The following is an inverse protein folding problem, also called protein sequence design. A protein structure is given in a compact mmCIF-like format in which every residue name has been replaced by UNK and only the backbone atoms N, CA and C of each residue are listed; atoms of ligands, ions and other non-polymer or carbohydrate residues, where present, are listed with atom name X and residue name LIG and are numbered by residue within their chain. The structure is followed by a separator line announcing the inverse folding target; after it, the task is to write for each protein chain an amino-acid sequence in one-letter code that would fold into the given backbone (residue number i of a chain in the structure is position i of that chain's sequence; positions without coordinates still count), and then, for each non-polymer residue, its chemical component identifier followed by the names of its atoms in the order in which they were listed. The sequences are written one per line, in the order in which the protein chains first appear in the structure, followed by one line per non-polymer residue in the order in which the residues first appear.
data_IF_953532682128
#
_entry.id   IF_953532682128
#
_cell.length_a   1.000
_cell.length_b   1.000
_cell.length_c   1.000
_cell.angle_alpha   90.00
_cell.angle_beta   90.00
_cell.angle_gamma   90.00
#
_symmetry.space_group_name_H-M   'P 1'
#
loop_
_entity.id
_entity.type
_entity.pdbx_description
1 polymer ?
#
# COMPACT_ATOMS: atom_id res chain seq x y z
N UNK A 1 -47.46 -39.15 31.49
CA UNK A 1 -47.42 -38.08 30.30
C UNK A 1 -46.52 -36.95 30.85
N UNK A 2 -46.92 -36.50 31.89
CA UNK A 2 -46.56 -34.60 32.01
C UNK A 2 -45.02 -34.77 32.63
N UNK A 3 -44.93 -35.81 33.68
CA UNK A 3 -42.77 -35.90 33.40
C UNK A 3 -41.93 -36.15 32.16
N UNK A 4 -42.81 -37.01 31.39
CA UNK A 4 -42.11 -36.95 30.40
C UNK A 4 -41.56 -36.00 29.11
N UNK A 5 -42.59 -34.99 29.25
CA UNK A 5 -42.61 -34.10 28.48
C UNK A 5 -41.22 -32.83 28.91
N UNK A 6 -41.18 -33.65 30.28
CA UNK A 6 -40.09 -32.15 30.88
C UNK A 6 -38.90 -32.74 30.73
N UNK A 7 -38.86 -34.42 30.46
CA UNK A 7 -37.57 -34.76 29.84
C UNK A 7 -37.22 -34.25 29.16
N UNK A 8 -37.95 -34.10 27.88
CA UNK A 8 -37.67 -33.99 26.18
C UNK A 8 -37.51 -32.57 26.50
N UNK A 9 -37.81 -31.95 27.52
CA UNK A 9 -37.29 -29.96 27.23
C UNK A 9 -35.72 -29.87 27.85
N UNK A 10 -35.12 -31.04 28.84
CA UNK A 10 -34.25 -30.93 29.02
C UNK A 10 -32.89 -31.41 28.43
N UNK A 11 -33.27 -32.15 27.19
CA UNK A 11 -32.32 -32.83 26.16
C UNK A 11 -32.31 -31.91 24.87
N UNK A 12 -32.73 -31.30 25.03
CA UNK A 12 -33.47 -30.07 23.63
C UNK A 12 -31.88 -29.41 23.30
N UNK A 13 -31.42 -28.87 24.60
CA UNK A 13 -30.13 -27.99 24.95
C UNK A 13 -29.08 -28.64 24.01
N UNK A 14 -28.94 -29.90 24.18
CA UNK A 14 -27.16 -29.83 23.80
C UNK A 14 -27.36 -30.45 22.38
N UNK A 15 -28.57 -30.40 21.68
CA UNK A 15 -28.32 -30.13 19.89
C UNK A 15 -27.84 -29.15 19.21
N UNK A 16 -27.71 -27.77 20.08
CA UNK A 16 -27.51 -26.32 19.90
C UNK A 16 -25.92 -26.18 20.05
N UNK A 17 -25.23 -25.78 19.02
CA UNK A 17 -23.70 -25.77 19.19
C UNK A 17 -22.42 -26.92 18.84
N UNK A 18 -22.53 -26.68 17.44
CA UNK A 18 -21.11 -27.85 17.04
C UNK A 18 -21.13 -26.70 15.91
N UNK A 19 -21.61 -25.69 15.11
CA UNK A 19 -20.96 -25.22 13.73
C UNK A 19 -19.22 -24.75 13.79
N UNK A 20 -19.08 -25.73 13.25
CA UNK A 20 -17.31 -26.27 13.03
C UNK A 20 -17.08 -24.98 11.93
N UNK A 21 -16.91 -23.97 12.54
CA UNK A 21 -16.37 -22.71 11.95
C UNK A 21 -15.22 -22.86 11.61
N UNK A 22 -14.68 -22.73 10.85
CA UNK A 22 -12.92 -22.22 10.71
C UNK A 22 -12.68 -20.58 10.15
N UNK A 23 -11.72 -20.42 10.65
CA UNK A 23 -10.96 -19.35 10.25
C UNK A 23 -9.93 -19.31 9.17
N UNK A 24 -10.20 -18.62 8.05
CA UNK A 24 -9.25 -18.20 7.14
C UNK A 24 -8.20 -17.24 6.64
N UNK A 25 -7.08 -17.47 7.32
CA UNK A 25 -6.19 -16.42 6.76
C UNK A 25 -4.97 -16.44 6.15
N UNK A 26 -4.66 -15.52 6.12
CA UNK A 26 -2.81 -14.98 4.73
C UNK A 26 -2.25 -14.37 4.65
N UNK A 27 -1.57 -13.99 3.91
CA UNK A 27 -0.76 -13.36 3.64
C UNK A 27 -0.73 -13.23 1.47
N UNK A 28 -0.67 -11.78 1.54
CA UNK A 28 0.03 -11.85 0.06
C UNK A 28 0.63 -11.09 -0.30
N UNK A 29 1.56 -11.42 -1.45
CA UNK A 29 2.83 -10.82 -1.83
C UNK A 29 3.24 -10.34 -2.90
N UNK A 30 3.55 -9.87 -3.90
CA UNK A 30 4.52 -9.88 -4.77
C UNK A 30 5.43 -11.24 -4.90
N UNK A 31 5.30 -11.81 -6.20
CA UNK A 31 5.90 -12.81 -6.90
C UNK A 31 7.44 -12.45 -6.78
N UNK A 32 7.85 -11.44 -7.51
CA UNK A 32 8.86 -10.84 -8.10
C UNK A 32 9.92 -10.29 -6.71
N UNK A 33 9.40 -9.37 -5.91
CA UNK A 33 10.03 -8.98 -5.31
C UNK A 33 9.90 -9.86 -3.45
N UNK A 34 8.88 -10.12 -3.57
CA UNK A 34 8.14 -10.28 -1.99
C UNK A 34 7.62 -9.51 -0.90
N UNK A 35 7.61 -8.54 -2.06
CA UNK A 35 6.73 -6.81 -0.86
C UNK A 35 5.02 -7.68 -1.00
N UNK A 36 4.86 -7.19 0.49
CA UNK A 36 3.13 -7.67 1.16
C UNK A 36 2.23 -6.82 0.06
N UNK A 37 1.13 -7.60 -0.95
CA UNK A 37 0.20 -5.94 -1.99
C UNK A 37 -0.95 -6.11 -0.66
N UNK A 38 -0.77 -4.52 -0.61
CA UNK A 38 -2.13 -4.08 0.62
C UNK A 38 -3.35 -3.53 -0.61
N UNK A 39 -4.36 -3.82 0.13
CA UNK A 39 -5.48 -3.26 -0.10
C UNK A 39 -6.39 -4.23 -1.63
N UNK A 40 -5.36 -5.64 -1.51
CA UNK A 40 -6.00 -6.54 -2.06
C UNK A 40 -7.42 -7.05 -2.06
N UNK A 41 -8.43 -6.71 -3.01
CA UNK A 41 -9.31 -7.43 -2.50
C UNK A 41 -9.40 -9.10 -2.36
N UNK A 42 -9.78 -9.98 -1.23
CA UNK A 42 -9.72 -11.15 -1.11
C UNK A 42 -11.36 -11.63 -0.52
N UNK A 43 -12.04 -12.63 -1.84
CA UNK A 43 -12.93 -13.01 -1.51
C UNK A 43 -13.30 -14.40 -1.35
N UNK A 44 -14.12 -15.30 -0.68
CA UNK A 44 -14.84 -16.19 -1.10
C UNK A 44 -15.76 -16.85 -2.12
N UNK A 45 -15.42 -16.97 -3.42
CA UNK A 45 -16.44 -17.04 -4.67
C UNK A 45 -17.58 -17.59 -3.97
N UNK A 46 -18.86 -16.98 -4.44
CA UNK A 46 -20.26 -16.96 -3.97
C UNK A 46 -20.85 -16.87 -3.13
N UNK A 47 -19.93 -16.12 -1.70
CA UNK A 47 -20.43 -16.38 -0.76
C UNK A 47 -20.53 -14.77 -0.31
N UNK A 48 -20.74 -14.42 1.15
CA UNK A 48 -20.65 -12.72 1.70
C UNK A 48 -19.13 -12.84 2.08
N UNK A 49 -18.43 -13.91 2.24
CA UNK A 49 -16.78 -13.56 3.10
C UNK A 49 -15.91 -12.34 2.26
N UNK A 50 -15.51 -11.05 2.57
CA UNK A 50 -14.80 -10.35 1.90
C UNK A 50 -14.34 -9.38 2.93
N UNK A 51 -12.99 -9.39 2.35
CA UNK A 51 -11.61 -8.80 2.79
C UNK A 51 -10.99 -7.69 1.90
N UNK A 52 -10.42 -6.81 2.77
CA UNK A 52 -9.16 -6.45 2.16
C UNK A 52 -7.69 -6.93 3.08
N UNK A 53 -6.42 -6.62 2.20
CA UNK A 53 -5.46 -6.68 2.82
C UNK A 53 -5.29 -5.68 3.42
N UNK A 54 -4.16 -5.79 4.60
CA UNK A 54 -3.83 -4.78 5.28
C UNK A 54 -2.30 -4.16 5.15
N UNK A 55 -1.59 -3.54 5.67
CA UNK A 55 -0.36 -3.08 5.14
C UNK A 55 1.10 -4.08 5.17
N UNK A 56 0.76 -5.13 5.78
CA UNK A 56 1.48 -6.43 5.64
C UNK A 56 1.08 -7.32 5.04
N UNK A 57 0.14 -7.30 3.49
CA UNK A 57 -0.49 -7.81 3.16
C UNK A 57 -1.58 -8.83 3.74
N UNK A 58 -1.84 -8.90 4.83
CA UNK A 58 -2.64 -9.54 5.74
C UNK A 58 -4.24 -9.65 5.68
N UNK A 59 -4.66 -10.65 5.01
CA UNK A 59 -6.36 -10.82 5.42
C UNK A 59 -6.68 -11.90 6.49
N UNK A 60 -8.14 -11.59 6.79
CA UNK A 60 -8.40 -12.96 7.89
C UNK A 60 -10.27 -12.81 7.44
N UNK A 61 -10.78 -14.40 7.50
CA UNK A 61 -12.53 -14.38 7.20
C UNK A 61 -12.29 -14.83 8.94
N UNK A 62 -12.72 -14.64 9.76
CA UNK A 62 -13.38 -15.14 10.96
C UNK A 62 -14.98 -16.02 10.83
N UNK A 63 -15.19 -16.94 11.32
CA UNK A 63 -16.26 -17.80 11.63
C UNK A 63 -16.35 -18.14 9.48
N UNK A 64 -15.82 -18.83 9.22
CA UNK A 64 -16.14 -18.97 7.94
C UNK A 64 -16.33 -20.53 7.91
N UNK A 65 -17.91 -21.15 7.86
CA UNK A 65 -18.73 -22.24 8.08
C UNK A 65 -18.23 -23.87 7.35
N UNK A 66 -17.94 -24.22 7.39
CA UNK A 66 -17.22 -25.78 6.99
C UNK A 66 -17.75 -25.82 5.32
N UNK A 67 -16.90 -26.08 4.72
CA UNK A 67 -16.98 -26.15 2.83
C UNK A 67 -15.78 -26.46 2.28
N UNK A 68 -16.18 -26.34 1.02
CA UNK A 68 -14.97 -25.96 -0.08
C UNK A 68 -15.09 -24.63 -0.51
N UNK A 69 -14.41 -23.99 -1.01
CA UNK A 69 -14.24 -22.47 -0.99
C UNK A 69 -13.57 -22.11 -2.21
N UNK A 70 -13.67 -21.77 -2.84
CA UNK A 70 -12.36 -21.00 -3.75
C UNK A 70 -12.43 -19.40 -3.24
N UNK A 71 -11.41 -19.46 -3.07
CA UNK A 71 -10.28 -17.70 -2.76
C UNK A 71 -9.77 -17.19 -4.08
N UNK A 72 -10.52 -16.21 -3.76
CA UNK A 72 -9.95 -15.43 -5.09
C UNK A 72 -9.17 -14.03 -4.53
N UNK A 73 -8.31 -13.73 -4.63
CA UNK A 73 -7.34 -12.21 -4.50
C UNK A 73 -7.12 -11.64 -6.53
N UNK A 74 -7.55 -10.24 -6.29
CA UNK A 74 -7.67 -9.50 -6.91
C UNK A 74 -6.85 -8.24 -6.24
N UNK A 75 -6.13 -7.74 -7.37
CA UNK A 75 -5.71 -6.36 -7.00
C UNK A 75 -5.41 -5.52 -8.59
N UNK A 76 -5.50 -4.10 -8.77
CA UNK A 76 -5.26 -3.22 -10.06
C UNK A 76 -3.77 -3.80 -9.88
N UNK A 77 -3.36 -4.04 -11.53
CA UNK A 77 -2.12 -4.42 -12.00
C UNK A 77 -1.70 -5.81 -11.66
N UNK A 78 -2.28 -6.72 -11.49
CA UNK A 78 -2.09 -7.85 -10.89
C UNK A 78 -3.29 -9.08 -11.62
N UNK A 79 -2.15 -10.44 -12.01
CA UNK A 79 -3.77 -11.41 -12.42
C UNK A 79 -4.24 -12.07 -11.09
N UNK A 80 -5.47 -12.04 -11.41
CA UNK A 80 -6.55 -12.43 -10.46
C UNK A 80 -5.75 -14.21 -9.81
N UNK A 81 -5.36 -14.30 -8.56
CA UNK A 81 -5.58 -15.41 -8.26
C UNK A 81 -6.63 -16.62 -7.85
N UNK A 82 -6.60 -17.76 -8.08
CA UNK A 82 -8.36 -18.87 -7.64
C UNK A 82 -7.01 -19.69 -6.58
N UNK A 83 -7.71 -20.20 -5.81
CA UNK A 83 -6.88 -21.18 -4.76
C UNK A 83 -8.60 -21.42 -4.26
N UNK A 84 -8.05 -23.24 -4.54
CA UNK A 84 -9.35 -24.18 -3.78
C UNK A 84 -8.58 -23.99 -2.07
N UNK A 85 -9.84 -23.88 -1.56
CA UNK A 85 -10.37 -23.98 0.28
C UNK A 85 -10.83 -24.61 0.76
N UNK A 86 -10.44 -25.60 1.37
CA UNK A 86 -11.74 -26.55 2.25
C UNK A 86 -11.33 -26.10 3.94
N UNK A 87 -12.10 -25.83 4.73
CA UNK A 87 -12.49 -25.62 5.99
C UNK A 87 -12.73 -26.82 6.19
N UNK A 88 -12.68 -27.90 7.25
CA UNK A 88 -12.63 -28.97 8.12
C UNK A 88 -13.07 -28.51 9.22
N UNK A 89 -13.60 -29.82 10.09
CA UNK A 89 -14.67 -29.77 11.24
C UNK A 89 -14.00 -29.19 12.49
N UNK A 90 -12.33 -29.06 12.33
CA UNK A 90 -11.35 -29.31 13.36
C UNK A 90 -10.83 -27.34 13.06
N UNK A 91 -11.70 -26.84 12.28
CA UNK A 91 -11.21 -25.17 11.74
C UNK A 91 -10.26 -25.01 10.97
N UNK A 92 -9.30 -26.10 10.53
CA UNK A 92 -8.01 -25.85 9.92
C UNK A 92 -8.58 -26.26 8.66
N UNK A 93 -7.72 -25.53 8.04
CA UNK A 93 -7.35 -25.18 6.37
C UNK A 93 -6.66 -25.91 5.67
N UNK A 94 -7.35 -26.64 4.95
CA UNK A 94 -6.81 -27.82 3.88
C UNK A 94 -6.59 -26.65 2.38
N UNK A 95 -5.28 -26.68 1.88
CA UNK A 95 -5.32 -25.99 0.90
C UNK A 95 -4.67 -27.14 -0.34
N UNK A 96 -5.15 -27.40 -1.86
CA UNK A 96 -4.52 -28.02 -2.71
C UNK A 96 -3.38 -27.27 -3.09
N UNK A 97 -2.18 -28.10 -2.87
CA UNK A 97 -1.20 -27.54 -3.30
C UNK A 97 -0.58 -28.82 -4.18
N UNK A 98 -0.62 -28.87 -5.55
CA UNK A 98 -0.05 -29.83 -6.81
C UNK A 98 -0.48 -31.25 -5.89
N UNK A 99 -2.19 -31.40 -5.96
CA UNK A 99 -2.83 -32.59 -6.02
C UNK A 99 -2.82 -32.68 -4.55
N UNK A 100 -2.21 -32.31 -3.96
CA UNK A 100 -1.92 -33.06 -2.43
C UNK A 100 -2.56 -31.88 -1.46
N UNK A 101 -3.60 -32.17 -0.31
CA UNK A 101 -4.30 -31.69 0.34
C UNK A 101 -3.16 -31.26 1.35
N UNK A 102 -2.80 -30.32 1.79
CA UNK A 102 -1.94 -29.93 2.86
C UNK A 102 -2.62 -28.64 3.44
N UNK A 103 -2.53 -29.31 5.45
CA UNK A 103 -2.92 -28.37 6.93
C UNK A 103 -2.03 -27.21 6.76
N UNK A 104 -2.71 -25.96 5.98
CA UNK A 104 -2.09 -24.95 6.48
C UNK A 104 -2.94 -23.78 7.83
N UNK A 105 -2.18 -23.30 8.45
CA UNK A 105 -2.74 -22.37 9.75
C UNK A 105 -2.85 -20.85 8.68
N UNK A 106 -2.04 -20.62 7.65
CA UNK A 106 -1.58 -19.53 7.37
C UNK A 106 -1.36 -19.36 6.00
N UNK A 107 -2.69 -19.03 4.93
CA UNK A 107 -2.32 -18.61 3.39
C UNK A 107 -1.14 -17.77 3.13
N UNK A 108 0.11 -18.03 2.09
CA UNK A 108 0.99 -17.43 1.51
C UNK A 108 0.76 -17.19 -0.05
N UNK A 109 0.21 -16.44 -0.76
CA UNK A 109 -0.46 -16.32 -1.30
C UNK A 109 0.81 -15.30 -2.30
N UNK A 110 1.13 -15.61 -3.82
CA UNK A 110 1.94 -14.99 -4.47
C UNK A 110 1.17 -14.62 -5.88
N UNK A 111 1.26 -13.04 -6.17
CA UNK A 111 0.55 -12.76 -6.73
C UNK A 111 1.33 -12.28 -8.20
N UNK A 112 1.30 -12.92 -10.25
CA UNK A 112 2.19 -11.90 -10.86
C UNK A 112 1.84 -10.89 -11.06
N UNK A 113 2.88 -10.00 -11.84
CA UNK A 113 2.00 -8.58 -12.12
C UNK A 113 1.62 -8.57 -13.44
N UNK A 114 0.39 -7.84 -13.54
CA UNK A 114 -0.20 -7.94 -15.05
C UNK A 114 0.29 -7.14 -16.15
N UNK A 115 0.30 -7.37 -17.48
CA UNK A 115 1.30 -5.90 -18.26
C UNK A 115 -0.11 -6.26 -19.38
N UNK A 116 -1.47 -6.74 -18.98
CA UNK A 116 -2.92 -6.70 -19.59
C UNK A 116 -3.49 -6.19 -19.01
N UNK A 117 -4.03 -5.03 -20.17
CA UNK A 117 -5.35 -3.95 -20.27
C UNK A 117 -6.34 -4.27 -19.27
N UNK A 118 -7.44 -4.08 -18.49
CA UNK A 118 -8.26 -4.42 -18.01
C UNK A 118 -9.32 -5.16 -18.74
N UNK A 119 -9.31 -6.52 -18.92
CA UNK A 119 -10.32 -6.95 -18.96
C UNK A 119 -12.20 -6.45 -18.09
N UNK A 120 -12.95 -6.25 -18.95
CA UNK A 120 -13.95 -5.57 -18.31
C UNK A 120 -13.99 -6.54 -17.49
N UNK A 121 -14.39 -6.07 -15.78
CA UNK A 121 -15.00 -6.66 -14.55
C UNK A 121 -16.42 -6.40 -15.21
N UNK A 122 -17.01 -7.93 -15.48
CA UNK A 122 -18.71 -7.65 -15.07
C UNK A 122 -18.98 -7.32 -13.62
N UNK A 123 -19.29 -6.30 -13.25
CA UNK A 123 -19.55 -5.54 -12.03
C UNK A 123 -21.02 -6.38 -11.67
N UNK A 124 -21.40 -7.61 -11.19
CA UNK A 124 -22.27 -7.83 -10.41
C UNK A 124 -23.14 -7.00 -9.16
N UNK A 125 -23.68 -6.02 -9.82
CA UNK A 125 -24.50 -4.65 -9.17
C UNK A 125 -25.23 -5.39 -7.22
N UNK A 126 -25.15 -6.77 -7.92
CA UNK A 126 -26.09 -7.03 -6.50
C UNK A 126 -25.24 -7.59 -5.19
N UNK A 127 -24.26 -7.06 -5.31
CA UNK A 127 -23.22 -7.56 -3.78
C UNK A 127 -22.61 -6.05 -2.96
N UNK A 128 -23.64 -5.29 -3.20
CA UNK A 128 -23.15 -4.14 -2.75
C UNK A 128 -23.35 -3.49 -0.98
N UNK A 129 -24.26 -4.57 -0.52
CA UNK A 129 -24.75 -4.85 0.96
C UNK A 129 -23.44 -5.27 1.82
N UNK A 130 -23.07 -4.19 2.64
CA UNK A 130 -22.47 -3.89 4.00
C UNK A 130 -20.56 -3.49 3.62
N UNK A 131 -20.29 -2.39 2.76
CA UNK A 131 -19.17 -1.99 3.50
C UNK A 131 -19.65 -0.71 4.90
N UNK A 132 -19.69 -1.07 5.77
CA UNK A 132 -20.13 -0.95 7.16
C UNK A 132 -19.45 0.85 7.53
N UNK A 133 -18.07 0.69 6.74
CA UNK A 133 -17.26 2.12 6.64
C UNK A 133 -16.84 2.16 5.58
N UNK A 134 -17.81 3.22 4.83
CA UNK A 134 -17.29 4.22 3.47
C UNK A 134 -17.20 5.49 4.23
N UNK A 135 -15.65 5.34 4.59
CA UNK A 135 -14.85 6.36 5.04
C UNK A 135 -14.37 7.60 3.84
N UNK A 136 -15.66 8.51 3.47
CA UNK A 136 -15.28 9.16 2.19
C UNK A 136 -14.84 10.20 2.45
N UNK A 137 -13.64 10.74 3.01
CA UNK A 137 -12.42 11.40 3.69
C UNK A 137 -11.00 11.03 4.02
N UNK A 138 -11.25 9.83 2.88
CA UNK A 138 -10.05 8.84 3.13
C UNK A 138 -9.93 8.11 1.45
N UNK A 139 -8.64 8.98 1.04
CA UNK A 139 -7.93 8.00 -0.63
C UNK A 139 -6.84 7.24 0.08
N UNK A 140 -6.88 6.53 -0.58
CA UNK A 140 -6.04 5.47 -0.26
C UNK A 140 -5.55 4.98 -1.79
N UNK A 141 -4.01 4.96 -1.44
CA UNK A 141 -3.12 4.94 -2.74
C UNK A 141 -2.44 3.95 -2.32
N UNK A 142 -2.14 2.77 -3.68
CA UNK A 142 -0.72 1.90 -3.45
C UNK A 142 0.12 2.30 -5.15
N UNK A 143 1.62 1.77 -4.35
CA UNK A 143 2.04 2.37 -5.41
C UNK A 143 1.75 1.78 -7.57
N UNK A 144 1.09 1.00 -7.42
CA UNK A 144 -0.10 0.94 -8.84
C UNK A 144 -0.64 1.76 -9.34
N UNK A 145 -1.34 2.04 -8.01
CA UNK A 145 -2.44 3.27 -8.23
C UNK A 145 -1.52 4.74 -8.85
N UNK A 146 -0.39 4.99 -8.09
CA UNK A 146 0.35 6.14 -8.16
C UNK A 146 1.13 5.82 -9.80
N UNK A 147 1.26 4.48 -10.02
CA UNK A 147 1.74 4.78 -11.42
C UNK A 147 1.37 4.72 -12.89
N UNK A 148 0.29 4.96 -12.32
CA UNK A 148 -1.23 5.05 -13.57
C UNK A 148 -1.44 7.03 -13.29
N UNK A 149 -1.32 7.49 -12.64
CA UNK A 149 -1.32 9.00 -12.80
C UNK A 149 -0.82 9.83 -13.80
N UNK A 150 -1.22 10.92 -14.08
CA UNK A 150 -0.71 11.71 -15.22
C UNK A 150 1.33 12.13 -13.96
N UNK A 151 2.11 12.37 -15.33
CA UNK A 151 3.42 12.66 -15.09
C UNK A 151 4.08 13.80 -15.46
N UNK A 152 4.57 14.72 -15.07
CA UNK A 152 5.23 15.55 -15.17
C UNK A 152 6.87 15.41 -15.68
N UNK A 153 7.37 15.29 -17.02
CA UNK A 153 8.61 14.56 -17.54
C UNK A 153 8.61 12.96 -17.23
N UNK A 154 7.79 12.61 -17.58
CA UNK A 154 7.32 10.92 -17.46
C UNK A 154 7.65 10.46 -16.11
N UNK A 155 7.61 11.05 -14.67
CA UNK A 155 7.69 10.50 -13.46
C UNK A 155 6.96 10.55 -13.13
N UNK A 156 6.28 10.50 -12.00
CA UNK A 156 5.15 10.61 -11.35
C UNK A 156 5.66 11.11 -9.88
N UNK A 157 5.18 12.05 -9.33
CA UNK A 157 5.66 12.97 -7.91
C UNK A 157 3.99 12.98 -7.33
N UNK A 158 4.12 12.71 -6.04
CA UNK A 158 3.06 13.06 -5.08
C UNK A 158 2.61 14.71 -4.83
N UNK A 159 3.03 15.58 -5.27
CA UNK A 159 2.72 17.17 -5.53
C UNK A 159 2.06 16.75 -6.38
N UNK A 160 1.86 16.55 -7.55
CA UNK A 160 1.38 16.68 -8.75
C UNK A 160 -0.17 15.47 -8.37
N UNK A 161 0.20 14.80 -7.57
CA UNK A 161 -0.88 13.20 -7.15
C UNK A 161 -2.19 14.69 -6.00
N UNK A 162 -1.31 15.19 -5.04
CA UNK A 162 -2.45 16.21 -4.17
C UNK A 162 -2.99 17.24 -5.45
N UNK A 163 -2.54 17.60 -5.88
CA UNK A 163 -3.45 18.86 -6.99
C UNK A 163 -4.78 18.02 -7.18
N UNK A 164 -4.84 16.41 -7.62
CA UNK A 164 -6.08 15.73 -8.60
C UNK A 164 -7.12 15.70 -7.56
N UNK A 165 -6.72 15.74 -5.85
CA UNK A 165 -7.48 15.26 -4.86
C UNK A 165 -8.59 16.47 -4.81
N UNK A 166 -10.21 15.83 -4.43
CA UNK A 166 -10.87 16.55 -3.80
C UNK A 166 -10.82 17.36 -2.97
N UNK A 167 -10.86 18.57 -2.49
CA UNK A 167 -10.61 19.36 -1.46
C UNK A 167 -9.64 19.98 -1.07
N UNK A 168 -7.94 19.29 -2.02
CA UNK A 168 -7.24 20.07 -1.84
C UNK A 168 -7.10 21.32 -3.39
N UNK A 169 -5.97 22.13 -2.80
CA UNK A 169 -6.28 23.25 -3.15
C UNK A 169 -4.70 23.60 -3.16
N UNK A 170 -3.60 24.70 -3.44
CA UNK A 170 -2.23 24.56 -4.09
C UNK A 170 -2.59 26.23 -4.14
N UNK A 171 -1.62 27.08 -3.36
CA UNK A 171 -1.72 28.68 -3.61
C UNK A 171 -0.96 29.34 -5.20
N UNK A 172 -0.49 28.35 -6.10
CA UNK A 172 -0.17 28.69 -7.44
C UNK A 172 -0.33 27.59 -7.94
N UNK A 173 -0.10 27.96 -9.52
CA UNK A 173 -0.99 27.06 -10.73
C UNK A 173 0.14 25.99 -11.00
N UNK A 174 1.32 25.48 -10.55
CA UNK A 174 1.97 24.65 -10.78
C UNK A 174 2.77 24.49 -9.02
N UNK A 175 2.66 24.29 -8.13
CA UNK A 175 3.18 24.76 -6.77
C UNK A 175 2.46 25.26 -5.62
N UNK A 176 3.29 25.46 -4.65
CA UNK A 176 3.28 26.39 -3.40
C UNK A 176 3.01 26.22 -2.05
N UNK A 177 1.77 26.24 -1.38
CA UNK A 177 1.70 25.68 0.25
C UNK A 177 0.35 24.71 -0.03
N UNK A 178 0.33 23.64 0.70
CA UNK A 178 -0.96 22.80 0.00
C UNK A 178 -1.80 22.92 1.19
N UNK A 179 -2.94 23.06 0.92
CA UNK A 179 -3.98 23.88 1.83
C UNK A 179 -5.09 22.77 1.56
N UNK A 180 -5.96 21.94 2.51
CA UNK A 180 -6.92 21.00 2.50
C UNK A 180 -8.51 21.52 3.29
N UNK A 181 -9.21 21.55 2.48
CA UNK A 181 -10.28 21.67 2.70
C UNK A 181 -10.22 22.92 3.63
N UNK A 182 -9.48 23.96 2.99
CA UNK A 182 -9.66 25.59 3.99
C UNK A 182 -8.66 25.40 4.91
N UNK A 183 -7.77 24.13 5.08
CA UNK A 183 -7.24 24.38 6.58
C UNK A 183 -5.88 24.84 5.93
N UNK A 184 -5.20 25.90 6.69
CA UNK A 184 -3.71 26.64 6.55
C UNK A 184 -2.32 25.39 6.49
N UNK A 185 -1.66 25.42 5.72
CA UNK A 185 -0.67 24.58 5.18
C UNK A 185 0.01 23.90 6.71
N UNK A 186 0.26 24.35 7.78
CA UNK A 186 0.03 24.13 9.16
C UNK A 186 -0.55 23.46 9.76
N UNK A 187 -1.84 23.51 9.24
CA UNK A 187 -3.10 22.28 9.71
C UNK A 187 -2.80 20.84 9.48
N UNK A 188 -1.97 20.37 8.41
CA UNK A 188 -1.89 19.69 7.65
C UNK A 188 -0.60 18.64 8.09
N UNK A 189 -0.47 17.31 8.82
CA UNK A 189 0.58 16.41 8.95
C UNK A 189 0.96 15.18 8.10
N UNK A 190 2.27 15.49 7.74
CA UNK A 190 2.49 14.60 6.59
C UNK A 190 3.38 13.79 7.16
N UNK A 191 3.29 12.65 6.78
CA UNK A 191 4.09 11.33 7.71
C UNK A 191 4.79 10.78 6.88
N UNK A 192 6.61 10.19 6.81
CA UNK A 192 6.73 9.25 5.92
C UNK A 192 7.27 8.01 6.68
N UNK A 193 6.60 6.82 7.32
CA UNK A 193 6.83 6.14 7.90
C UNK A 193 6.84 6.06 9.30
N UNK A 194 5.64 7.53 9.75
CA UNK A 194 5.70 7.80 11.46
C UNK A 194 6.24 9.01 11.48
N UNK A 195 7.52 9.44 10.92
CA UNK A 195 8.01 10.24 11.04
C UNK A 195 7.22 11.81 10.21
N UNK A 196 7.19 12.67 11.05
CA UNK A 196 6.73 14.64 10.41
C UNK A 196 7.73 15.20 10.20
N UNK A 197 7.19 15.27 8.43
CA UNK A 197 7.99 15.94 7.71
C UNK A 197 7.18 17.33 7.46
N UNK A 198 7.97 18.15 7.85
CA UNK A 198 7.13 19.61 8.06
C UNK A 198 7.56 20.75 6.44
N UNK A 199 8.66 19.76 5.74
CA UNK A 199 8.31 20.60 4.62
C UNK A 199 8.62 19.61 3.25
N UNK A 200 7.83 19.10 2.93
CA UNK A 200 7.26 17.95 2.12
C UNK A 200 7.33 18.03 0.68
N UNK A 201 7.92 19.77 0.38
CA UNK A 201 8.21 20.12 -0.87
C UNK A 201 9.35 20.57 -1.53
N UNK A 202 10.03 20.71 -2.36
CA UNK A 202 10.87 21.29 -2.88
C UNK A 202 10.15 22.57 -3.89
N UNK A 203 11.39 23.27 -4.46
CA UNK A 203 11.42 24.19 -5.32
C UNK A 203 9.72 24.29 -5.73
N UNK A 204 9.72 25.84 -4.19
CA UNK A 204 8.06 26.26 -4.02
C UNK A 204 6.53 25.36 -4.11
N UNK A 205 6.93 24.38 -3.92
CA UNK A 205 5.65 22.94 -3.87
C UNK A 205 5.78 22.65 -5.40
N UNK A 206 6.90 22.35 -6.64
CA UNK A 206 7.04 21.92 -7.55
C UNK A 206 6.39 20.00 -7.68
N UNK A 207 7.67 19.99 -6.98
CA UNK A 207 7.80 18.47 -6.39
C UNK A 207 8.16 17.90 -4.94
N UNK A 208 7.33 17.26 -4.77
CA UNK A 208 7.15 16.23 -3.24
C UNK A 208 9.06 15.94 -2.93
N UNK A 209 9.25 15.90 -1.38
CA UNK A 209 10.32 14.80 -1.05
C UNK A 209 10.49 13.92 -1.20
N UNK A 210 9.62 13.07 -1.92
CA UNK A 210 9.26 11.77 -1.53
C UNK A 210 9.59 11.05 -2.86
N UNK A 211 10.47 10.25 -2.75
CA UNK A 211 10.46 9.08 -4.39
C UNK A 211 9.31 8.52 -4.78
N UNK A 212 8.47 8.16 -5.69
CA UNK A 212 7.58 7.72 -5.74
C UNK A 212 8.32 6.08 -5.51
N UNK A 213 9.09 5.86 -6.35
CA UNK A 213 9.74 4.19 -6.20
C UNK A 213 9.67 3.75 -4.90
N UNK A 214 10.14 4.23 -3.83
CA UNK A 214 10.34 4.07 -2.61
C UNK A 214 8.93 3.55 -1.70
N UNK A 215 7.72 4.46 -2.36
CA UNK A 215 6.69 4.35 -1.68
C UNK A 215 5.87 3.13 -1.82
N UNK A 216 5.87 2.68 -0.79
CA UNK A 216 4.52 1.64 -0.26
C UNK A 216 2.89 1.98 -0.54
N UNK A 217 2.39 3.35 -0.10
CA UNK A 217 1.14 3.67 0.32
C UNK A 217 1.38 4.89 0.36
N UNK A 218 0.50 5.79 0.43
CA UNK A 218 -0.08 7.27 0.51
C UNK A 218 -1.86 7.02 0.68
N UNK A 219 -1.93 7.03 2.13
CA UNK A 219 -3.17 7.10 2.53
C UNK A 219 -3.32 8.92 3.09
N UNK A 220 -4.36 9.74 2.10
CA UNK A 220 -4.89 10.85 2.57
C UNK A 220 -5.95 11.31 3.18
N UNK A 221 -6.31 11.38 4.79
CA UNK A 221 -7.65 11.69 5.10
C UNK A 221 -7.58 13.16 5.08
N UNK A 222 -8.31 14.11 4.35
CA UNK A 222 -8.91 15.02 4.19
C UNK A 222 -9.79 15.48 5.44
N UNK A 223 -10.52 14.44 6.32
CA UNK A 223 -10.77 14.66 7.24
C UNK A 223 -11.65 13.89 8.08
N UNK A 224 -11.90 13.33 9.36
CA UNK A 224 -12.36 12.37 10.41
C UNK A 224 -10.93 11.44 10.03
N UNK A 225 -9.98 11.87 10.43
CA UNK A 225 -8.76 10.85 10.95
C UNK A 225 -8.77 10.40 12.13
N UNK A 226 -8.20 8.94 12.05
CA UNK A 226 -8.48 8.53 13.54
C UNK A 226 -7.32 9.37 14.39
N UNK A 227 -7.86 9.28 15.95
CA UNK A 227 -7.33 9.90 16.58
C UNK A 227 -5.98 9.77 17.02
N UNK A 228 -5.12 8.43 17.05
CA UNK A 228 -4.30 8.00 16.99
C UNK A 228 -3.37 9.27 16.21
N UNK A 229 -3.87 9.56 15.25
CA UNK A 229 -2.49 10.83 14.44
C UNK A 229 -1.80 12.22 15.26
N UNK A 230 -3.49 12.57 15.87
CA UNK A 230 -3.25 14.07 16.82
C UNK A 230 -2.58 15.30 16.01
N UNK A 231 -2.36 16.21 16.76
CA UNK A 231 -1.72 17.11 17.04
C UNK A 231 -2.27 18.56 15.13
N UNK A 232 -2.96 17.63 14.41
CA UNK A 232 -3.28 18.81 13.50
C UNK A 232 -4.75 18.68 13.36
N UNK A 233 -5.43 19.27 12.58
CA UNK A 233 -6.95 20.13 12.45
C UNK A 233 -7.49 20.12 11.25
N UNK A 234 -6.91 19.86 9.75
CA UNK A 234 -6.75 19.82 8.71
C UNK A 234 -6.91 18.80 8.02
N UNK A 235 -5.96 17.77 8.05
CA UNK A 235 -5.30 16.64 7.17
C UNK A 235 -4.59 16.03 7.62
N UNK A 236 -4.41 14.32 7.43
CA UNK A 236 -3.09 13.49 7.57
C UNK A 236 -2.76 13.12 5.89
N UNK A 237 -1.09 12.69 5.81
CA UNK A 237 -0.67 12.63 4.96
C UNK A 237 -0.05 10.95 5.41
N UNK A 238 -0.35 10.49 5.28
CA UNK A 238 0.77 9.08 5.82
C UNK A 238 1.05 8.19 4.62
N UNK A 239 2.79 8.53 4.50
CA UNK A 239 3.40 7.92 3.12
C UNK A 239 3.69 6.70 4.00
N UNK A 240 3.80 5.46 3.58
CA UNK A 240 4.88 3.99 3.76
C UNK A 240 5.82 3.73 3.14
N UNK A 241 6.82 3.52 3.02
CA UNK A 241 8.00 2.97 1.99
C UNK A 241 7.75 1.45 2.26
N UNK A 242 7.92 0.83 0.67
CA UNK A 242 8.12 -0.54 0.83
C UNK A 242 9.79 -0.74 1.70
N UNK A 243 9.65 -2.43 1.76
CA UNK A 243 10.81 -2.57 2.22
C UNK A 243 12.21 -3.08 1.43
N UNK A 244 12.01 -3.17 0.23
CA UNK A 244 13.15 -3.64 -0.58
C UNK A 244 12.83 -4.77 -1.19
N UNK A 245 13.73 -5.29 -2.31
CA UNK A 245 13.66 -6.83 -2.80
C UNK A 245 14.08 -7.27 -2.02
N UNK A 246 13.28 -8.58 -1.90
CA UNK A 246 13.93 -9.70 -0.68
C UNK A 246 14.37 -11.16 -1.40
N UNK A 247 14.49 -10.83 -2.41
CA UNK A 247 14.72 -12.21 -3.54
C UNK A 247 16.26 -11.85 -4.76
N UNK A 248 16.34 -10.72 -4.83
CA UNK A 248 17.61 -10.72 -5.62
C UNK A 248 17.82 -8.76 -5.60
N UNK A 249 19.18 -8.80 -6.13
CA UNK A 249 19.68 -7.30 -5.96
C UNK A 249 19.16 -6.69 -7.17
N UNK A 250 18.41 -5.99 -6.91
CA UNK A 250 17.61 -5.34 -8.35
C UNK A 250 18.33 -3.28 -8.13
N UNK A 251 18.29 -2.60 -9.51
CA UNK A 251 18.79 -0.86 -9.22
C UNK A 251 17.84 -0.41 -10.32
N UNK A 252 17.59 0.32 -10.60
CA UNK A 252 16.88 1.73 -10.98
C UNK A 252 17.38 2.99 -11.10
N UNK A 253 17.51 3.41 -12.49
CA UNK A 253 18.72 4.66 -13.03
C UNK A 253 17.23 5.36 -13.77
N UNK A 254 16.85 6.60 -13.25
CA UNK A 254 15.87 7.72 -14.55
C UNK A 254 16.02 9.22 -14.18
N UNK A 255 16.13 9.61 -15.80
CA UNK A 255 16.82 10.78 -15.80
C UNK A 255 15.61 11.65 -16.87
N UNK A 256 15.23 12.49 -16.34
CA UNK A 256 14.29 13.53 -17.15
C UNK A 256 14.97 14.87 -17.11
N UNK A 257 14.25 15.91 -17.71
CA UNK A 257 14.32 17.56 -18.08
C UNK A 257 14.81 18.36 -16.55
N UNK A 258 14.40 17.64 -15.92
CA UNK A 258 14.16 17.98 -14.39
C UNK A 258 15.39 17.16 -13.43
N UNK A 259 15.45 16.17 -13.13
CA UNK A 259 15.82 15.52 -12.54
C UNK A 259 16.49 13.80 -12.92
N UNK A 260 17.85 13.20 -11.97
CA UNK A 260 17.86 11.84 -12.33
C UNK A 260 17.79 11.30 -10.98
N UNK A 261 17.61 10.26 -10.77
CA UNK A 261 17.49 9.19 -9.68
C UNK A 261 17.90 8.06 -9.82
N UNK A 262 18.66 7.56 -8.91
CA UNK A 262 19.18 6.37 -8.77
C UNK A 262 18.20 5.52 -7.56
N UNK A 263 18.31 4.56 -7.71
CA UNK A 263 17.71 2.94 -6.77
C UNK A 263 18.50 1.62 -6.98
N UNK A 264 19.20 1.95 -5.43
CA UNK A 264 19.14 0.09 -5.31
C UNK A 264 18.76 -0.60 -4.24
N UNK A 265 17.99 -1.89 -4.15
CA UNK A 265 18.00 -2.39 -3.39
C UNK A 265 18.02 -4.13 -3.45
N UNK A 266 17.96 -4.57 -2.39
CA UNK A 266 17.93 -6.19 -2.47
C UNK A 266 18.08 -6.59 -1.17
N UNK A 267 18.32 -8.11 -0.81
CA UNK A 267 18.40 -8.56 0.22
C UNK A 267 19.58 -9.01 1.19
N UNK A 268 19.22 -8.79 2.51
CA UNK A 268 20.49 -8.31 3.23
C UNK A 268 21.19 -10.28 3.78
N UNK A 269 22.37 -9.97 3.54
CA UNK A 269 23.14 -10.80 4.45
C UNK A 269 23.28 -12.24 3.23
N UNK A 270 22.78 -12.13 2.13
CA UNK A 270 23.23 -13.30 1.20
C UNK A 270 22.44 -14.50 1.05
N UNK A 271 22.40 -15.00 -0.01
CA UNK A 271 21.30 -16.00 -0.44
C UNK A 271 21.46 -17.74 0.16
N UNK A 272 22.10 -17.72 1.49
CA UNK A 272 22.56 -18.94 2.10
C UNK A 272 21.67 -19.80 2.81
N UNK A 273 20.18 -19.35 2.63
CA UNK A 273 19.28 -20.21 3.38
C UNK A 273 17.83 -19.33 2.91
N UNK A 274 17.11 -19.87 1.93
CA UNK A 274 15.76 -19.26 1.18
C UNK A 274 15.10 -18.97 1.50
N UNK A 275 15.28 -18.30 3.22
CA UNK A 275 14.22 -18.05 4.22
C UNK A 275 15.07 -16.79 4.61
N UNK A 276 15.92 -15.61 4.19
CA UNK A 276 15.94 -14.55 4.44
C UNK A 276 14.66 -13.74 4.06
N UNK A 277 14.22 -12.88 5.00
CA UNK A 277 13.21 -12.46 4.51
C UNK A 277 13.66 -10.97 4.71
N UNK A 278 15.18 -10.67 4.76
CA UNK A 278 15.70 -9.21 5.22
C UNK A 278 16.51 -8.64 3.88
N UNK A 279 15.89 -7.59 3.80
CA UNK A 279 15.98 -6.62 2.51
C UNK A 279 16.69 -4.67 3.22
N UNK A 280 17.48 -4.63 2.00
CA UNK A 280 17.28 -2.76 2.13
C UNK A 280 17.00 -2.30 0.66
N UNK A 281 17.15 -1.10 0.82
CA UNK A 281 16.24 -0.04 0.07
C UNK A 281 17.38 1.14 0.41
N UNK A 282 17.81 1.39 -1.31
CA UNK A 282 18.36 3.33 -1.15
C UNK A 282 18.02 3.83 -2.40
N UNK A 283 17.74 5.17 -1.85
CA UNK A 283 17.00 5.80 -2.74
C UNK A 283 18.26 6.84 -2.90
N UNK A 284 18.56 8.20 -4.17
CA UNK A 284 19.10 9.21 -4.53
C UNK A 284 18.38 9.53 -5.84
N UNK A 285 17.64 11.04 -5.15
CA UNK A 285 17.12 12.05 -6.50
C UNK A 285 18.07 13.41 -6.37
N UNK A 286 18.38 13.63 -7.44
CA UNK A 286 19.02 15.11 -7.53
C UNK A 286 18.31 15.94 -9.12
N UNK A 287 17.99 17.11 -8.58
CA UNK A 287 17.59 17.79 -9.43
C UNK A 287 18.78 18.79 -10.23
N UNK A 288 18.41 19.07 -11.25
CA UNK A 288 19.19 19.92 -12.57
C UNK A 288 18.57 20.88 -13.21
N UNK A 289 17.41 21.26 -12.63
CA UNK A 289 16.17 22.27 -13.30
C UNK A 289 16.87 23.73 -13.24
N UNK A 290 18.26 24.23 -12.54
CA UNK A 290 18.76 25.20 -12.48
C UNK A 290 19.72 25.60 -14.19
N UNK A 291 19.98 24.27 -14.58
CA UNK A 291 21.13 23.95 -15.56
C UNK A 291 20.37 24.20 -16.49
N UNK A 292 19.14 22.79 -16.62
CA UNK A 292 18.36 22.78 -17.86
C UNK A 292 17.47 23.59 -18.07
N UNK A 293 16.72 24.02 -17.11
CA UNK A 293 15.46 25.37 -17.60
C UNK A 293 15.95 26.44 -18.41
N UNK A 294 17.25 26.69 -18.78
CA UNK A 294 17.80 27.51 -19.36
C UNK A 294 17.77 27.60 -20.80
N UNK A 295 17.59 25.94 -21.23
CA UNK A 295 17.63 25.50 -22.73
C UNK A 295 15.99 24.76 -22.93
N UNK A 296 15.59 24.50 -22.30
CA UNK A 296 14.20 23.50 -22.10
C UNK A 296 12.78 24.13 -22.21
N UNK A 297 13.12 25.27 -21.23
CA UNK A 297 11.83 26.24 -20.48
C UNK A 297 12.13 27.75 -20.44
N UNK A 298 12.79 28.03 -21.53
CA UNK A 298 12.91 29.34 -21.79
C UNK A 298 11.91 30.34 -21.95
N UNK A 299 10.69 29.75 -22.63
CA UNK A 299 9.49 30.89 -22.62
C UNK A 299 9.05 30.77 -20.77
N UNK A 300 9.55 30.44 -19.95
CA UNK A 300 9.19 30.24 -18.40
C UNK A 300 10.09 31.59 -17.81
N UNK A 301 11.41 31.89 -18.56
CA UNK A 301 12.31 32.71 -17.47
C UNK A 301 13.60 32.43 -18.53
N UNK A 302 13.89 33.78 -18.81
CA UNK A 302 14.78 33.93 -19.38
C UNK A 302 16.16 33.68 -19.33
N UNK A 303 16.37 33.77 -17.99
CA UNK A 303 17.65 33.85 -16.58
C UNK A 303 17.30 32.16 -16.40
N UNK A 304 16.58 31.04 -16.75
CA UNK A 304 15.96 29.50 -16.20
C UNK A 304 15.41 29.87 -14.89
N UNK A 305 15.36 28.95 -14.19
CA UNK A 305 14.91 28.56 -12.99
C UNK A 305 15.43 28.27 -11.83
N UNK A 306 15.97 29.00 -10.88
CA UNK A 306 16.64 28.98 -9.81
C UNK A 306 16.74 27.64 -9.00
N UNK A 307 16.14 26.72 -9.18
CA UNK A 307 15.80 25.30 -8.30
C UNK A 307 16.73 24.40 -8.66
N UNK A 308 17.16 23.98 -7.54
CA UNK A 308 17.51 22.34 -7.08
C UNK A 308 17.70 22.04 -5.68
N UNK A 309 18.04 20.52 -6.00
CA UNK A 309 17.65 19.79 -4.67
C UNK A 309 18.33 18.10 -4.89
N UNK A 310 18.29 17.80 -3.73
CA UNK A 310 18.79 16.36 -3.43
C UNK A 310 18.56 15.70 -2.13
N UNK A 311 17.74 14.85 -2.77
CA UNK A 311 17.06 13.70 -1.25
C UNK A 311 17.88 12.28 -1.69
N UNK A 312 18.14 12.14 -0.38
CA UNK A 312 19.01 10.65 0.11
C UNK A 312 18.08 9.85 1.18
N UNK A 313 17.23 8.54 0.81
CA UNK A 313 16.67 7.70 1.51
C UNK A 313 17.49 6.35 1.43
N UNK A 314 17.32 5.77 2.91
CA UNK A 314 18.12 4.29 3.06
C UNK A 314 17.41 3.45 4.27
N UNK A 315 17.05 2.60 3.67
CA UNK A 315 16.41 1.52 4.85
C UNK A 315 16.79 0.45 4.69
N UNK A 316 16.79 -0.30 5.61
CA UNK A 316 17.27 -1.46 6.29
C UNK A 316 15.81 -2.18 7.27
N UNK A 317 15.68 -3.73 6.98
CA UNK A 317 14.43 -4.21 7.02
C UNK A 317 14.83 -5.64 7.80
N UNK A 318 14.68 -6.09 9.22
CA UNK A 318 15.34 -7.45 9.35
C UNK A 318 13.89 -8.24 9.68
N UNK A 319 13.85 -9.01 9.35
CA UNK A 319 12.72 -10.14 9.66
C UNK A 319 13.60 -11.34 10.61
N UNK A 320 12.62 -11.75 11.78
CA UNK A 320 13.01 -12.51 13.09
C UNK A 320 11.85 -13.46 12.58
N UNK A 321 12.51 -14.94 12.64
CA UNK A 321 11.85 -16.11 12.25
C UNK A 321 10.47 -16.39 13.24
N UNK A 322 10.14 -15.66 14.43
CA UNK A 322 9.85 -15.32 15.36
C UNK A 322 7.82 -14.55 15.04
N UNK A 323 8.60 -14.15 13.81
CA UNK A 323 7.45 -12.88 12.89
C UNK A 323 7.82 -11.39 13.40
N UNK A 324 8.69 -11.42 14.23
CA UNK A 324 8.93 -9.74 14.51
C UNK A 324 9.61 -9.01 13.32
N UNK A 325 9.74 -7.56 13.24
CA UNK A 325 10.44 -6.89 11.99
C UNK A 325 10.83 -5.72 13.08
N UNK A 326 12.41 -5.14 12.13
CA UNK A 326 13.11 -3.92 13.03
C UNK A 326 13.29 -3.62 11.52
N UNK A 327 13.21 -2.18 11.54
CA UNK A 327 13.57 -1.48 10.33
C UNK A 327 14.70 -0.24 10.93
N UNK A 328 15.18 -0.15 10.57
CA UNK A 328 16.31 0.93 10.38
C UNK A 328 16.24 2.09 8.99
N UNK A 329 15.36 3.03 9.20
CA UNK A 329 15.39 3.95 8.36
C UNK A 329 15.71 5.12 8.52
N UNK A 330 16.20 6.24 7.30
CA UNK A 330 17.23 7.69 7.49
C UNK A 330 16.84 8.47 6.00
N UNK A 331 16.18 9.65 6.54
CA UNK A 331 15.88 10.36 5.00
C UNK A 331 16.93 11.87 5.32
N UNK A 332 17.17 12.46 4.53
CA UNK A 332 17.73 13.36 4.18
C UNK A 332 17.37 14.32 2.56
N UNK A 333 16.84 15.68 2.93
CA UNK A 333 16.86 16.02 2.08
C UNK A 333 17.00 17.75 1.80
N UNK A 334 17.79 18.43 0.63
CA UNK A 334 17.96 19.43 0.57
C UNK A 334 17.40 19.96 -0.48
N UNK A 335 16.89 21.16 -0.46
CA UNK A 335 16.52 22.12 -1.21
C UNK A 335 16.87 23.69 -1.48
N UNK A 336 17.98 24.28 -2.46
CA UNK A 336 18.77 25.50 -2.62
C UNK A 336 17.81 26.15 -3.80
N UNK A 337 17.93 27.18 -3.40
CA UNK A 337 17.37 28.21 -4.19
C UNK A 337 18.52 29.28 -4.48
N UNK A 338 18.80 29.41 -5.98
CA UNK A 338 19.90 30.36 -5.83
C UNK A 338 19.26 31.96 -6.62
N UNK A 339 18.89 33.21 -6.51
CA UNK A 339 18.35 34.12 -7.18
C UNK A 339 19.91 34.83 -7.95
N UNK A 340 20.21 34.65 -8.88
CA UNK A 340 21.05 35.60 -9.54
C UNK A 340 20.82 36.96 -10.01
#
# INVERSE_FOLDING_TARGET
MRFLLLYFLFIFPLFVLSQSDGTIRGFVYEESSSEPIIYANVSLLNTSFGSTTDDNGYFIFPKVPQGIYTLQVNFMGYNTSSIQVEVNNNGKMLVDENNSPVIKNVLKIRLKSSNQELNVVELNIDKDENKTNVNTSVIKLSVKNLEKLPSLGGEVDLAQFFQVLPGVVFTGDQGGRLYIRGGAPIHNKVLLDGMIIYNPFHSIGFFSVFDTDIIKKTDVYTGAFPSRYGGRISSIIDIKTRDGNKKKLSGKISSNTFSSKFLLEGPLFGKNNNKSENSFIVSLRSSYLDKTSKNFYSYISDDGLPYSFTDLYGKFSVFSENGSKINLYGFNFEDNVDYV
#
